data_IF_258823753709
#
_entry.id   IF_258823753709
#
_cell.length_a   1.000
_cell.length_b   1.000
_cell.length_c   1.000
_cell.angle_alpha   90.00
_cell.angle_beta   90.00
_cell.angle_gamma   90.00
#
_symmetry.space_group_name_H-M   'P 1'
#
loop_
_entity.id
_entity.type
_entity.pdbx_description
1 polymer ?
#
# COMPACT_ATOMS: atom_id res chain seq x y z
N UNK A 1 -1.70 20.06 -0.36
CA UNK A 1 -1.61 19.54 0.98
C UNK A 1 -0.22 19.45 1.51
N UNK A 2 -0.17 20.31 2.84
CA UNK A 2 0.78 20.55 3.20
C UNK A 2 1.77 19.25 3.76
N UNK A 3 2.81 18.85 3.66
CA UNK A 3 3.78 17.88 4.14
C UNK A 3 3.74 17.78 5.78
N UNK A 4 3.44 16.67 5.71
CA UNK A 4 3.22 16.57 7.39
C UNK A 4 5.07 16.08 7.79
N UNK A 5 5.78 16.49 8.78
CA UNK A 5 7.05 16.14 9.13
C UNK A 5 6.92 14.86 9.70
N UNK A 6 7.57 14.08 9.19
CA UNK A 6 7.38 12.34 9.59
C UNK A 6 6.81 11.40 8.71
N UNK A 7 6.87 10.16 9.08
CA UNK A 7 5.80 8.66 8.54
C UNK A 7 4.67 8.79 8.66
N UNK A 8 3.45 8.99 8.09
CA UNK A 8 2.60 9.05 8.37
C UNK A 8 1.66 7.31 8.93
N UNK A 9 1.62 7.36 9.77
CA UNK A 9 1.41 5.90 10.25
C UNK A 9 -0.16 5.46 9.93
N UNK A 10 -0.95 4.50 9.89
CA UNK A 10 -2.08 4.09 9.43
C UNK A 10 -2.58 2.92 10.66
N UNK A 11 -2.99 3.32 11.84
CA UNK A 11 -3.28 2.24 13.21
C UNK A 11 -4.91 2.14 12.96
N UNK A 12 -5.36 3.13 12.63
CA UNK A 12 -7.19 3.02 12.99
C UNK A 12 -7.68 3.76 11.67
N UNK A 13 -9.18 3.77 11.60
CA UNK A 13 -9.71 4.24 10.67
C UNK A 13 -9.68 6.10 10.99
N UNK A 14 -10.14 6.33 12.27
CA UNK A 14 -10.03 8.00 12.27
C UNK A 14 -8.60 8.43 12.41
N UNK A 15 -7.66 7.79 12.00
CA UNK A 15 -6.21 8.02 11.66
C UNK A 15 -5.78 9.00 10.42
N UNK A 16 -7.34 9.03 9.38
CA UNK A 16 -7.31 9.58 7.91
C UNK A 16 -8.90 10.63 7.90
N UNK A 17 -9.05 11.59 7.53
CA UNK A 17 -9.91 12.39 7.41
C UNK A 17 -10.77 11.93 5.92
N UNK A 18 -12.12 12.58 5.63
CA UNK A 18 -12.93 11.90 4.68
C UNK A 18 -12.08 11.87 3.08
N UNK A 19 -11.56 13.69 3.11
CA UNK A 19 -10.83 13.99 1.97
C UNK A 19 -9.77 13.19 1.96
N UNK A 20 -9.25 12.77 2.81
CA UNK A 20 -7.90 12.16 2.47
C UNK A 20 -8.79 10.29 2.67
N UNK A 21 -9.72 9.98 2.63
CA UNK A 21 -10.22 8.76 1.77
C UNK A 21 -10.65 9.09 0.65
N UNK A 22 -11.20 9.78 0.25
CA UNK A 22 -11.95 10.04 -0.83
C UNK A 22 -10.46 10.28 -1.79
N UNK A 23 -9.15 11.47 -1.31
CA UNK A 23 -8.12 10.83 -2.06
C UNK A 23 -7.59 9.34 -2.21
N UNK A 24 -7.25 8.62 -1.54
CA UNK A 24 -7.11 7.23 -1.19
C UNK A 24 -7.53 6.75 -2.44
N UNK A 25 -9.07 6.95 -2.44
CA UNK A 25 -10.04 5.83 -3.15
C UNK A 25 -9.77 6.40 -4.87
N UNK A 26 -9.78 7.77 -5.08
CA UNK A 26 -8.82 7.93 -6.69
C UNK A 26 -7.85 7.25 -6.82
N UNK A 27 -6.71 7.55 -5.59
CA UNK A 27 -5.37 7.02 -5.91
C UNK A 27 -6.05 5.25 -6.21
N UNK A 28 -6.39 4.63 -5.48
CA UNK A 28 -6.56 3.21 -6.04
C UNK A 28 -7.38 3.11 -7.08
N UNK A 29 -8.09 3.80 -7.59
CA UNK A 29 -8.81 3.52 -8.86
C UNK A 29 -7.96 4.25 -10.06
N UNK A 30 -7.10 5.09 -9.59
CA UNK A 30 -5.89 5.17 -10.88
C UNK A 30 -4.58 4.39 -11.08
N UNK A 31 -4.67 3.68 -9.76
CA UNK A 31 -3.35 2.47 -10.24
C UNK A 31 -3.92 1.17 -10.58
N UNK A 32 -5.41 0.81 -10.29
CA UNK A 32 -6.06 -0.44 -10.33
C UNK A 32 -6.28 -0.13 -12.22
N UNK A 33 -6.65 1.25 -13.15
CA UNK A 33 -6.89 1.38 -14.05
C UNK A 33 -5.52 0.90 -14.94
N UNK A 34 -4.41 1.87 -14.36
CA UNK A 34 -3.07 1.38 -14.94
C UNK A 34 -2.87 -0.37 -15.41
N UNK A 35 -2.72 -0.59 -13.87
CA UNK A 35 -2.70 -2.24 -14.11
C UNK A 35 -3.69 -2.91 -14.91
N UNK A 36 -5.01 -2.59 -14.78
CA UNK A 36 -5.59 -3.35 -15.73
C UNK A 36 -5.37 -2.92 -17.71
N UNK A 37 -4.71 -1.74 -17.96
CA UNK A 37 -3.77 -1.26 -19.31
C UNK A 37 -2.78 -2.30 -19.52
N UNK A 38 -2.15 -2.83 -18.89
CA UNK A 38 -0.41 -3.41 -18.67
C UNK A 38 0.27 -2.34 -18.69
N UNK A 39 0.05 -0.91 -18.09
CA UNK A 39 0.81 0.15 -17.84
C UNK A 39 1.87 0.08 -16.83
N UNK A 40 3.66 0.34 -16.80
CA UNK A 40 3.96 -0.01 -15.81
C UNK A 40 3.78 1.06 -14.96
N UNK A 41 3.27 0.48 -13.50
CA UNK A 41 3.22 1.98 -12.35
C UNK A 41 4.28 1.05 -11.09
N UNK A 42 5.41 1.31 -11.29
CA UNK A 42 6.54 0.69 -10.32
C UNK A 42 6.80 2.17 -9.14
N UNK A 43 5.91 2.84 -8.59
CA UNK A 43 6.42 3.62 -7.75
C UNK A 43 7.26 2.97 -6.43
N UNK A 44 7.53 2.16 -6.03
CA UNK A 44 8.23 1.27 -5.25
C UNK A 44 9.46 0.61 -5.44
N UNK A 45 9.76 0.65 -6.42
CA UNK A 45 11.05 0.32 -7.03
C UNK A 45 12.03 0.26 -5.78
N UNK A 46 13.17 -0.81 -5.17
CA UNK A 46 14.21 -0.42 -4.25
C UNK A 46 13.57 -0.09 -2.82
N UNK A 47 12.06 -0.52 -2.58
CA UNK A 47 11.14 -0.09 -1.52
C UNK A 47 11.12 -1.81 -1.16
N UNK A 48 11.36 -1.62 -0.06
CA UNK A 48 10.86 -3.41 1.17
C UNK A 48 10.14 -2.96 1.74
N UNK A 49 8.98 -3.77 1.83
CA UNK A 49 8.14 -3.30 3.23
C UNK A 49 8.36 -4.69 4.73
N UNK A 50 8.20 -4.23 5.37
CA UNK A 50 8.63 -6.05 6.04
C UNK A 50 7.10 -5.99 6.60
N UNK A 51 6.80 -7.00 6.59
CA UNK A 51 5.78 -7.60 7.51
C UNK A 51 5.73 -8.74 8.71
N UNK A 52 4.75 -8.13 9.73
CA UNK A 52 4.63 -8.60 11.03
C UNK A 52 3.67 -9.44 11.19
N UNK A 53 3.00 -10.39 11.25
CA UNK A 53 1.98 -11.00 11.93
C UNK A 53 2.09 -12.03 13.20
N UNK A 54 1.93 -11.81 14.29
CA UNK A 54 1.71 -12.21 15.11
C UNK A 54 0.91 -13.84 15.40
N UNK A 55 -0.67 -13.66 14.48
CA UNK A 55 -1.81 -14.33 13.85
C UNK A 55 -1.75 -14.71 12.62
N UNK A 56 -1.37 -16.18 12.12
CA UNK A 56 -1.14 -16.33 10.58
C UNK A 56 -2.63 -15.59 9.86
N UNK A 57 -2.49 -14.86 8.86
CA UNK A 57 -3.85 -14.23 8.18
C UNK A 57 -2.97 -14.30 6.30
N UNK A 58 -3.37 -15.76 5.82
CA UNK A 58 -2.69 -15.30 4.84
C UNK A 58 -3.38 -14.60 3.22
N UNK A 59 -4.88 -14.42 3.71
CA UNK A 59 -5.44 -13.38 2.79
C UNK A 59 -4.56 -12.18 2.77
N UNK A 60 -4.17 -11.45 4.48
CA UNK A 60 -3.98 -10.18 4.65
C UNK A 60 -2.74 -10.48 3.79
N UNK A 61 -1.46 -11.40 4.61
CA UNK A 61 -0.23 -11.50 3.55
C UNK A 61 -0.32 -11.45 2.00
N UNK A 62 -1.07 -12.29 1.40
CA UNK A 62 -0.96 -12.50 0.03
C UNK A 62 -1.78 -10.98 -0.63
N UNK A 63 -2.44 -10.46 -0.04
CA UNK A 63 -2.79 -9.07 -0.46
C UNK A 63 -1.85 -8.27 -0.39
N UNK A 64 -0.79 -7.83 0.57
CA UNK A 64 0.00 -7.46 0.47
C UNK A 64 1.36 -7.44 0.21
N UNK A 65 1.78 -8.61 -0.04
CA UNK A 65 2.65 -9.36 -1.07
C UNK A 65 2.57 -8.82 -2.44
N UNK A 66 1.25 -9.00 -3.14
CA UNK A 66 0.78 -9.02 -4.16
C UNK A 66 0.95 -7.39 -4.93
N UNK A 67 0.38 -6.95 -3.71
CA UNK A 67 0.58 -5.30 -3.97
C UNK A 67 2.00 -4.49 -4.10
N UNK A 68 2.64 -4.87 -3.20
CA UNK A 68 4.13 -4.77 -3.34
C UNK A 68 4.89 -4.94 -4.57
N UNK A 69 4.62 -5.98 -5.14
CA UNK A 69 5.10 -6.46 -6.31
C UNK A 69 4.84 -6.01 -7.29
N UNK A 70 3.31 -5.48 -6.91
CA UNK A 70 2.86 -4.81 -8.28
C UNK A 70 3.47 -3.09 -7.99
N UNK A 71 3.67 -2.64 -7.12
CA UNK A 71 4.28 -1.85 -7.44
C UNK A 71 5.47 -1.85 -7.81
N UNK A 72 6.71 -3.03 -7.88
CA UNK A 72 7.86 -2.67 -8.04
C UNK A 72 8.71 -2.98 -7.02
N UNK A 73 8.16 -3.56 -5.30
CA UNK A 73 8.89 -3.11 -4.24
C UNK A 73 8.90 -4.72 -3.56
N UNK A 74 9.23 -5.44 -2.91
CA UNK A 74 9.52 -6.51 -2.05
C UNK A 74 8.46 -6.01 -0.82
N UNK A 75 8.29 -7.81 -0.37
CA UNK A 75 7.62 -7.72 0.93
C UNK A 75 8.23 -8.83 1.43
N UNK A 76 8.61 -8.67 2.55
CA UNK A 76 9.64 -9.88 3.66
C UNK A 76 8.63 -10.04 4.60
N UNK A 77 8.46 -11.52 5.07
CA UNK A 77 7.44 -12.10 6.33
C UNK A 77 8.53 -12.48 6.79
N UNK A 78 7.89 -11.63 8.44
CA UNK A 78 8.46 -12.32 9.89
C UNK A 78 7.38 -12.70 10.21
N UNK A 79 7.87 -14.20 11.12
CA UNK A 79 7.26 -14.98 11.47
C UNK A 79 7.61 -15.08 13.22
#
# INVERSE_FOLDING_TARGET
>A
MPPTPGPRHYLQFSDLTREEYAYLFARTALIKAKFKRYEIHQPLVDRTLAMIFEKHSTRTRLSFEAGMHQLGGAAIYIN
#
